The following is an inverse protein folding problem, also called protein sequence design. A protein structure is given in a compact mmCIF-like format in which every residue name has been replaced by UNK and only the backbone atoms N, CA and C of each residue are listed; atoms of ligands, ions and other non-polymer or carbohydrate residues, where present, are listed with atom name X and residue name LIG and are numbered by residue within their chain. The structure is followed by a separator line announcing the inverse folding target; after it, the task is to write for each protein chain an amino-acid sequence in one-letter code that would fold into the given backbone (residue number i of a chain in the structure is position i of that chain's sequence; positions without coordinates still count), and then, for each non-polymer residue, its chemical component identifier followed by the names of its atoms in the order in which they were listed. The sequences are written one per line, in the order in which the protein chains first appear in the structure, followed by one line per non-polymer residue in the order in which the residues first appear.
data_IF_131155205290
#
_entry.id   IF_131155205290
#
_cell.length_a   1.000
_cell.length_b   1.000
_cell.length_c   1.000
_cell.angle_alpha   90.00
_cell.angle_beta   90.00
_cell.angle_gamma   90.00
#
_symmetry.space_group_name_H-M   'P 1'
#
loop_
_entity.id
_entity.type
_entity.pdbx_description
1 polymer ?
#
# COMPACT_ATOMS: atom_id res chain seq x y z
N UNK A 1 -32.30 -1.75 -34.91
CA UNK A 1 -30.85 -2.51 -34.12
C UNK A 1 -31.57 -2.77 -32.59
N UNK A 2 -30.93 -3.75 -32.48
CA UNK A 2 -30.29 -4.28 -31.07
C UNK A 2 -29.24 -3.49 -29.75
N UNK A 3 -30.11 -3.71 -28.62
CA UNK A 3 -29.14 -2.92 -27.62
C UNK A 3 -28.28 -4.37 -27.13
N UNK A 4 -26.89 -4.23 -27.06
CA UNK A 4 -25.88 -5.06 -26.29
C UNK A 4 -26.66 -5.21 -25.40
N UNK A 5 -26.88 -6.40 -24.69
CA UNK A 5 -27.35 -6.59 -23.05
C UNK A 5 -26.22 -7.84 -22.86
N UNK A 6 -25.74 -7.69 -21.63
CA UNK A 6 -24.80 -8.30 -20.72
C UNK A 6 -25.91 -9.62 -19.67
N UNK A 7 -25.68 -10.35 -19.16
CA UNK A 7 -26.17 -11.61 -18.20
C UNK A 7 -24.92 -11.75 -17.19
N UNK A 8 -25.39 -11.42 -15.86
CA UNK A 8 -23.92 -11.36 -14.89
C UNK A 8 -24.58 -12.83 -14.67
N UNK A 9 -23.10 -13.94 -14.61
CA UNK A 9 -23.20 -15.23 -14.64
C UNK A 9 -22.07 -15.08 -12.76
N UNK A 10 -21.31 -14.15 -12.49
CA UNK A 10 -20.95 -14.98 -11.22
C UNK A 10 -20.39 -12.83 -10.84
N UNK A 11 -20.22 -13.33 -9.55
CA UNK A 11 -19.52 -12.12 -8.53
C UNK A 11 -18.76 -12.54 -7.73
N UNK A 12 -17.13 -11.64 -8.08
CA UNK A 12 -16.26 -12.33 -7.92
C UNK A 12 -16.54 -11.70 -5.85
N UNK A 13 -15.68 -12.60 -5.00
CA UNK A 13 -15.56 -12.32 -3.51
C UNK A 13 -15.06 -11.19 -3.04
N UNK A 14 -14.85 -9.77 -2.39
CA UNK A 14 -14.38 -8.79 -2.34
C UNK A 14 -13.89 -9.24 -0.73
N UNK A 15 -12.27 -8.70 -0.70
CA UNK A 15 -11.43 -9.17 0.24
C UNK A 15 -10.64 -7.66 0.70
N UNK A 16 -11.14 -7.18 1.96
CA UNK A 16 -9.76 -5.94 2.20
C UNK A 16 -9.06 -5.79 3.26
N UNK A 17 -7.75 -5.39 3.38
CA UNK A 17 -6.72 -5.88 4.08
C UNK A 17 -5.81 -4.46 4.52
N UNK A 18 -6.26 -4.24 5.76
CA UNK A 18 -4.84 -3.19 6.25
C UNK A 18 -3.55 -3.32 6.68
N UNK A 19 -2.75 -3.37 6.36
CA UNK A 19 -1.33 -3.40 7.23
C UNK A 19 -0.73 -2.15 7.15
N UNK A 20 -0.54 -1.80 8.63
CA UNK A 20 0.37 -0.91 9.45
C UNK A 20 1.63 -1.35 9.57
N UNK A 21 2.23 -0.21 9.20
CA UNK A 21 3.99 0.08 9.86
C UNK A 21 4.42 0.78 10.42
N UNK A 22 5.25 0.32 11.28
CA UNK A 22 5.27 1.44 12.74
C UNK A 22 6.85 1.89 12.69
N UNK A 23 7.31 2.80 13.16
CA UNK A 23 8.95 3.24 12.89
C UNK A 23 9.23 4.50 13.87
N UNK A 24 10.42 4.96 14.52
CA UNK A 24 11.02 5.92 15.32
C UNK A 24 10.63 7.11 14.61
N UNK A 25 10.35 7.37 13.78
CA UNK A 25 10.09 8.73 12.67
C UNK A 25 11.67 9.45 13.49
N UNK A 26 11.05 11.16 13.15
CA UNK A 26 12.09 11.92 13.39
C UNK A 26 12.57 12.95 12.47
N UNK A 27 13.42 14.18 12.66
CA UNK A 27 14.16 14.87 11.84
C UNK A 27 14.64 14.08 10.75
N UNK A 28 14.18 14.53 9.72
CA UNK A 28 14.73 13.67 8.05
C UNK A 28 16.13 14.35 7.98
N UNK A 29 16.27 15.36 8.22
CA UNK A 29 17.72 16.37 8.14
C UNK A 29 18.85 15.71 9.24
N UNK A 30 18.46 15.11 9.99
CA UNK A 30 19.41 15.02 11.20
C UNK A 30 19.65 13.39 11.40
N UNK A 31 18.59 12.50 11.06
CA UNK A 31 18.66 11.05 11.29
C UNK A 31 19.48 10.69 10.58
N UNK A 32 20.81 10.10 10.68
CA UNK A 32 22.00 8.99 10.03
C UNK A 32 20.96 7.82 9.42
N UNK A 33 20.96 7.83 7.89
CA UNK A 33 20.34 6.65 7.02
C UNK A 33 20.78 5.26 7.92
N UNK A 34 21.88 4.84 8.63
CA UNK A 34 21.73 3.23 9.64
C UNK A 34 21.11 3.02 10.35
N UNK A 35 20.54 4.15 11.04
CA UNK A 35 19.96 4.27 12.37
C UNK A 35 18.35 4.48 11.77
N UNK A 36 17.66 4.58 10.86
CA UNK A 36 16.27 4.76 10.67
C UNK A 36 15.34 3.53 10.50
N UNK A 37 14.71 3.10 10.93
CA UNK A 37 13.41 2.27 10.97
C UNK A 37 12.35 3.23 10.53
N UNK A 38 12.22 3.42 8.68
CA UNK A 38 11.28 4.36 8.21
C UNK A 38 10.44 3.70 8.19
N UNK A 39 9.06 4.33 8.42
CA UNK A 39 7.46 3.02 8.23
C UNK A 39 7.05 3.27 6.75
N UNK A 40 7.98 4.46 5.95
CA UNK A 40 6.90 4.88 4.71
C UNK A 40 7.62 3.89 3.34
N UNK A 41 9.12 3.55 4.14
CA UNK A 41 9.96 3.05 3.15
C UNK A 41 9.15 1.29 3.37
N UNK A 42 8.84 0.56 4.52
CA UNK A 42 8.41 -0.25 4.71
C UNK A 42 6.84 -0.29 3.72
N UNK A 43 6.45 0.13 3.58
CA UNK A 43 5.14 0.78 3.02
C UNK A 43 4.95 0.76 1.72
N UNK A 44 6.24 1.37 1.23
CA UNK A 44 6.13 1.43 -0.43
C UNK A 44 6.74 0.05 -0.77
N UNK A 45 7.37 -0.81 -0.28
CA UNK A 45 7.74 -2.09 -0.53
C UNK A 45 6.64 -3.01 -0.83
N UNK A 46 5.46 -2.40 0.03
CA UNK A 46 4.09 -3.80 0.53
C UNK A 46 3.57 -4.07 -1.06
N UNK A 47 3.07 -2.87 -2.14
CA UNK A 47 2.79 -2.40 -3.29
C UNK A 47 3.26 -3.33 -4.29
N UNK A 48 4.62 -3.10 -3.95
CA UNK A 48 5.24 -4.14 -5.23
C UNK A 48 5.19 -5.08 -5.16
N UNK A 49 5.46 -6.12 -3.74
CA UNK A 49 5.34 -7.44 -3.35
C UNK A 49 3.51 -7.80 -3.91
N UNK A 50 2.44 -6.97 -3.42
CA UNK A 50 1.20 -7.42 -4.15
C UNK A 50 1.43 -7.52 -5.47
N UNK A 51 1.74 -7.03 -6.13
CA UNK A 51 1.86 -6.64 -7.41
C UNK A 51 2.03 -7.92 -8.52
N UNK A 52 3.74 -8.36 -7.40
CA UNK A 52 4.29 -9.56 -8.02
C UNK A 52 3.87 -10.94 -7.55
N UNK A 53 2.73 -10.63 -6.50
CA UNK A 53 1.95 -11.68 -6.04
C UNK A 53 0.77 -12.02 -6.55
N UNK A 54 -0.13 -10.82 -7.04
CA UNK A 54 -0.99 -11.45 -7.93
C UNK A 54 -1.20 -11.48 -9.23
N UNK A 55 0.13 -11.25 -10.18
CA UNK A 55 0.36 -11.14 -11.29
C UNK A 55 0.92 -13.23 -11.28
N UNK A 56 1.77 -13.47 -10.22
CA UNK A 56 1.71 -14.86 -10.19
C UNK A 56 0.41 -16.04 -10.42
N UNK A 57 -0.75 -15.40 -8.89
CA UNK A 57 -1.84 -15.81 -8.68
C UNK A 57 -2.78 -15.74 -9.76
N UNK A 58 -2.98 -14.98 -10.63
CA UNK A 58 -3.97 -14.53 -11.43
C UNK A 58 -5.46 -13.96 -10.84
N UNK A 59 -5.00 -13.33 -9.36
CA UNK A 59 -6.04 -13.04 -8.97
C UNK A 59 -6.32 -11.63 -9.73
N UNK A 60 -6.81 -10.38 -9.14
CA UNK A 60 -7.04 -9.29 -9.11
C UNK A 60 -7.26 -8.12 -8.04
N UNK A 61 -6.18 -7.92 -7.65
CA UNK A 61 -6.09 -7.09 -6.18
C UNK A 61 -5.22 -5.86 -6.52
N UNK A 62 -5.69 -4.71 -5.72
CA UNK A 62 -5.37 -3.44 -5.81
C UNK A 62 -4.44 -2.95 -4.08
N UNK A 63 -3.80 -2.26 -4.38
CA UNK A 63 -3.61 -1.16 -3.24
C UNK A 63 -4.11 0.05 -3.57
N UNK A 64 -4.78 0.37 -2.97
CA UNK A 64 -5.79 1.34 -3.10
C UNK A 64 -5.48 2.94 -2.53
N UNK A 65 -4.94 2.79 -1.36
CA UNK A 65 -4.42 3.70 -0.36
C UNK A 65 -3.23 3.34 -0.01
N UNK A 66 -2.03 4.30 0.01
CA UNK A 66 -0.93 4.12 0.91
C UNK A 66 -0.84 5.47 1.47
N UNK A 67 -0.46 5.92 2.86
CA UNK A 67 -0.87 6.90 3.33
C UNK A 67 0.11 7.05 4.44
N UNK A 68 1.01 8.44 4.88
CA UNK A 68 2.31 8.19 5.74
C UNK A 68 1.51 8.95 7.01
N UNK A 69 2.57 9.12 7.78
CA UNK A 69 2.35 10.08 8.99
C UNK A 69 4.23 10.42 9.40
N UNK A 70 3.94 11.59 9.66
CA UNK A 70 3.24 12.81 10.03
C UNK A 70 2.91 13.83 8.69
N UNK A 71 2.83 12.87 7.35
CA UNK A 71 2.90 14.30 6.03
C UNK A 71 3.85 15.39 6.10
N UNK A 72 5.01 15.58 6.40
CA UNK A 72 5.99 16.63 6.70
C UNK A 72 6.95 16.10 6.16
N UNK A 73 7.50 17.00 4.89
CA UNK A 73 8.57 16.51 3.93
C UNK A 73 10.32 16.62 4.53
N UNK A 74 9.87 17.19 6.02
CA UNK A 74 11.34 17.33 6.83
C UNK A 74 11.12 16.33 8.22
N UNK A 75 10.23 15.25 7.98
CA UNK A 75 9.98 13.92 8.88
C UNK A 75 10.15 12.73 8.19
N UNK A 76 10.80 11.66 8.71
CA UNK A 76 10.60 10.52 8.69
C UNK A 76 9.40 10.04 8.87
N UNK A 77 8.46 9.14 8.39
CA UNK A 77 7.03 8.78 8.56
C UNK A 77 7.31 8.26 9.98
N UNK A 78 6.74 7.65 10.92
CA UNK A 78 7.01 7.21 12.25
C UNK A 78 5.39 6.04 12.07
N UNK A 79 4.96 6.11 11.03
CA UNK A 79 3.25 5.12 10.88
C UNK A 79 2.95 5.08 9.22
N UNK A 80 2.83 4.10 8.65
CA UNK A 80 2.55 3.95 7.78
C UNK A 80 1.43 3.09 7.19
N UNK A 81 0.45 3.31 6.21
CA UNK A 81 -0.30 1.91 5.77
C UNK A 81 -0.76 1.74 4.54
N UNK A 82 -1.05 0.95 4.45
CA UNK A 82 -1.37 0.34 3.08
C UNK A 82 -2.93 -0.26 3.25
N UNK A 83 -3.83 0.14 2.04
CA UNK A 83 -5.11 -0.85 1.83
C UNK A 83 -5.39 -0.45 0.80
#
# INVERSE_FOLDING_TARGET
MGFPIGVVTAIAAPTSIKVDSEGDGGHAAAALMPNRNDAGLAAAELPLAFEKHVLESGTIDTVGILDLHPRAVNSIPSKAYVR
#
